data_IF_605731502514
#
_entry.id   IF_605731502514
#
_cell.length_a   1.000
_cell.length_b   1.000
_cell.length_c   1.000
_cell.angle_alpha   90.00
_cell.angle_beta   90.00
_cell.angle_gamma   90.00
#
_symmetry.space_group_name_H-M   'P 1'
#
loop_
_entity.id
_entity.type
_entity.pdbx_description
1 polymer ?
#
# COMPACT_ATOMS: atom_id res chain seq x y z
N UNK A 1 21.16 -8.13 -16.46
CA UNK A 1 19.78 -8.31 -15.99
C UNK A 1 19.72 -7.36 -14.69
N UNK A 2 19.10 -6.37 -14.50
CA UNK A 2 19.06 -5.77 -13.19
C UNK A 2 17.75 -7.08 -12.78
N UNK A 3 18.19 -7.57 -10.91
CA UNK A 3 17.18 -8.14 -10.43
C UNK A 3 16.24 -6.83 -10.25
N UNK A 4 15.14 -6.48 -10.29
CA UNK A 4 14.29 -5.02 -9.98
C UNK A 4 13.49 -5.98 -8.89
N UNK A 5 14.31 -5.10 -7.64
CA UNK A 5 13.79 -5.62 -6.04
C UNK A 5 12.79 -5.54 -6.11
N UNK A 6 11.85 -6.44 -6.05
CA UNK A 6 10.17 -5.53 -5.50
C UNK A 6 9.61 -5.77 -4.20
N UNK A 7 9.66 -4.81 -3.29
CA UNK A 7 9.17 -4.49 -2.22
C UNK A 7 6.89 -5.18 -2.17
N UNK A 8 6.70 -5.80 -1.44
CA UNK A 8 5.67 -5.83 -0.90
C UNK A 8 4.68 -4.87 -0.27
N UNK A 9 3.70 -4.64 -0.57
CA UNK A 9 2.78 -3.43 0.22
C UNK A 9 1.24 -4.41 0.70
N UNK A 10 0.77 -3.92 1.89
CA UNK A 10 -0.46 -4.66 2.67
C UNK A 10 -1.70 -3.54 2.68
N UNK A 11 -2.69 -3.76 1.93
CA UNK A 11 -3.78 -2.31 2.37
C UNK A 11 -5.08 -2.84 3.05
N UNK A 12 -5.03 -2.14 4.39
CA UNK A 12 -5.75 -2.74 5.37
C UNK A 12 -7.01 -1.51 5.04
N UNK A 13 -8.12 -2.44 5.54
CA UNK A 13 -9.44 -1.44 5.37
C UNK A 13 -9.27 -1.71 7.26
N UNK A 14 -9.72 -0.19 7.67
CA UNK A 14 -10.29 0.23 9.14
C UNK A 14 -11.76 0.34 9.00
N UNK A 15 -12.17 1.02 10.28
CA UNK A 15 -14.02 1.08 10.09
C UNK A 15 -13.76 2.75 9.33
N UNK A 16 -13.00 3.35 9.49
CA UNK A 16 -13.00 5.38 9.02
C UNK A 16 -12.00 5.26 7.78
N UNK A 17 -11.57 4.20 7.18
CA UNK A 17 -10.61 4.36 5.83
C UNK A 17 -10.01 3.34 5.99
N UNK A 18 -8.99 3.81 5.07
CA UNK A 18 -7.64 2.95 4.39
C UNK A 18 -6.05 2.78 5.21
N UNK A 19 -5.51 2.14 5.78
CA UNK A 19 -3.95 2.18 6.05
C UNK A 19 -3.34 1.15 4.58
N UNK A 20 -2.75 1.94 4.43
CA UNK A 20 -1.35 0.78 3.31
C UNK A 20 0.10 1.64 3.55
N UNK A 21 0.67 0.40 3.25
CA UNK A 21 2.23 0.49 3.84
C UNK A 21 3.08 -0.90 3.29
N UNK A 22 4.27 -0.82 3.63
CA UNK A 22 4.73 -2.19 2.77
C UNK A 22 4.89 -2.92 4.10
N UNK A 23 5.03 -4.69 3.81
CA UNK A 23 4.70 -5.91 4.30
C UNK A 23 5.85 -5.56 5.48
N UNK A 24 6.83 -5.40 4.90
CA UNK A 24 7.88 -5.16 6.25
C UNK A 24 7.59 -4.06 6.81
N UNK A 25 7.13 -3.17 7.22
CA UNK A 25 6.77 -2.02 8.27
C UNK A 25 5.90 -2.45 9.29
N UNK A 26 6.33 -3.60 10.50
CA UNK A 26 5.98 -4.12 11.61
C UNK A 26 5.27 -2.97 12.22
N UNK A 27 6.28 -1.76 12.61
CA UNK A 27 5.67 -1.07 13.46
C UNK A 27 3.71 -0.31 13.12
N UNK A 28 3.71 -0.37 11.58
CA UNK A 28 2.29 0.78 11.11
C UNK A 28 1.29 -0.40 11.32
N UNK A 29 1.98 -2.23 11.10
CA UNK A 29 1.32 -3.14 11.82
C UNK A 29 0.78 -3.35 12.92
N UNK A 30 1.32 -3.12 13.84
CA UNK A 30 1.06 -3.34 15.57
C UNK A 30 0.54 -1.75 16.09
N UNK A 31 0.45 -0.81 15.28
CA UNK A 31 -0.39 0.48 15.26
C UNK A 31 -2.36 0.15 14.71
N UNK A 32 -2.48 -1.10 14.01
CA UNK A 32 -3.59 -1.34 13.79
C UNK A 32 -4.37 -1.79 14.40
N UNK A 33 -5.98 -1.07 14.12
CA UNK A 33 -7.31 -1.54 14.95
C UNK A 33 -6.73 -2.85 14.91
N UNK A 34 -7.70 -4.03 16.00
CA UNK A 34 -8.02 -4.77 16.34
C UNK A 34 -9.09 -5.17 15.30
N UNK A 35 -9.83 -4.26 14.89
CA UNK A 35 -11.04 -4.83 13.83
C UNK A 35 -10.53 -4.26 12.50
N UNK A 36 -9.01 -4.04 11.81
CA UNK A 36 -8.51 -4.01 11.04
C UNK A 36 -8.93 -5.08 10.04
N UNK A 37 -8.82 -4.80 8.34
CA UNK A 37 -8.82 -6.48 7.97
C UNK A 37 -7.97 -5.40 6.62
N UNK A 38 -6.44 -7.02 6.47
CA UNK A 38 -6.11 -6.95 5.40
C UNK A 38 -7.00 -7.68 4.06
N UNK A 39 -7.23 -6.31 3.26
CA UNK A 39 -8.13 -6.42 2.47
C UNK A 39 -7.54 -6.67 0.85
N UNK A 40 -5.81 -6.13 0.56
CA UNK A 40 -5.40 -6.40 -0.90
C UNK A 40 -4.01 -6.32 -0.30
N UNK A 41 -2.83 -6.80 -0.83
CA UNK A 41 -1.57 -7.19 -1.10
C UNK A 41 -1.01 -6.72 -2.29
N UNK A 42 0.03 -5.61 -2.65
CA UNK A 42 0.94 -6.32 -4.34
C UNK A 42 2.26 -6.02 -3.97
N UNK A 43 3.06 -6.02 -5.30
CA UNK A 43 4.48 -5.95 -5.61
C UNK A 43 4.67 -4.76 -6.11
N UNK A 44 5.61 -3.76 -5.83
CA UNK A 44 6.05 -2.55 -6.61
C UNK A 44 7.29 -2.56 -6.64
N UNK A 45 8.21 -2.06 -7.26
CA UNK A 45 9.76 -1.57 -7.70
C UNK A 45 9.71 -0.07 -6.90
N UNK A 46 8.84 0.60 -6.40
CA UNK A 46 8.48 1.68 -5.89
C UNK A 46 7.21 1.75 -4.98
N UNK A 47 7.28 3.32 -4.29
CA UNK A 47 6.37 3.66 -3.67
C UNK A 47 5.14 4.27 -4.20
N UNK A 48 5.49 4.85 -5.38
CA UNK A 48 4.40 5.71 -6.50
C UNK A 48 3.83 4.63 -7.73
N UNK A 49 4.59 3.74 -7.58
CA UNK A 49 3.98 2.54 -8.48
C UNK A 49 2.91 1.48 -7.39
N UNK A 50 3.42 1.46 -5.90
CA UNK A 50 2.20 1.35 -5.02
C UNK A 50 1.07 1.69 -4.75
N UNK A 51 1.82 3.14 -5.13
CA UNK A 51 0.13 4.36 -4.85
C UNK A 51 -0.63 4.00 -5.97
N UNK A 52 -0.44 4.25 -7.14
CA UNK A 52 -0.82 3.74 -8.35
C UNK A 52 -1.80 2.63 -8.47
N UNK A 53 -0.86 1.45 -7.98
CA UNK A 53 -1.66 0.55 -8.08
C UNK A 53 -3.00 0.31 -7.48
N UNK A 54 -2.43 1.09 -6.13
CA UNK A 54 -3.57 1.09 -5.01
C UNK A 54 -4.70 1.90 -5.51
N UNK A 55 -4.86 3.46 -6.07
CA UNK A 55 -5.84 3.76 -6.61
C UNK A 55 -6.19 3.00 -7.41
N UNK A 56 -5.91 2.57 -8.38
CA UNK A 56 -6.44 1.49 -9.53
C UNK A 56 -7.14 0.56 -9.05
N UNK A 57 -6.76 -0.18 -7.69
CA UNK A 57 -7.61 -1.44 -7.02
C UNK A 57 -8.92 -0.93 -6.08
N UNK A 58 -8.65 0.52 -5.96
CA UNK A 58 -9.69 1.22 -5.39
C UNK A 58 -11.03 1.63 -5.92
N UNK A 59 -10.54 1.66 -7.17
CA UNK A 59 -11.31 2.70 -8.03
C UNK A 59 -11.40 4.51 -8.21
N UNK A 60 -10.23 4.69 -7.27
CA UNK A 60 -10.33 6.04 -7.14
C UNK A 60 -9.51 6.93 -8.39
N UNK A 61 -9.41 8.15 -8.59
CA UNK A 61 -9.05 8.90 -9.22
C UNK A 61 -7.26 8.51 -9.54
N UNK A 62 -6.78 8.48 -10.55
CA UNK A 62 -5.36 8.49 -10.79
C UNK A 62 -4.17 9.39 -9.69
N UNK A 63 -3.24 8.28 -9.26
CA UNK A 63 -2.57 8.96 -8.15
C UNK A 63 -1.40 9.86 -8.67
N UNK A 64 -1.45 10.75 -8.21
CA UNK A 64 -0.66 12.31 -8.82
C UNK A 64 0.63 12.19 -7.60
N UNK A 65 1.45 11.63 -7.80
CA UNK A 65 2.42 12.12 -7.27
C UNK A 65 3.33 13.50 -6.93
N UNK A 66 3.02 13.85 -6.05
CA UNK A 66 3.48 15.00 -5.94
C UNK A 66 5.39 15.28 -6.19
N UNK A 67 5.66 16.21 -7.13
CA UNK A 67 7.30 16.58 -8.08
C UNK A 67 7.62 17.35 -6.50
N UNK A 68 8.54 17.07 -5.73
CA UNK A 68 9.31 18.05 -5.03
C UNK A 68 10.24 18.80 -6.53
#
# INVERSE_FOLDING_TARGET
MTNEIKEKYELWQLEDGYEFFPESNTSAKDSLSPKAKLIWTVEAISWDEAQTKKHEYLGWEPYIAMKD
#
